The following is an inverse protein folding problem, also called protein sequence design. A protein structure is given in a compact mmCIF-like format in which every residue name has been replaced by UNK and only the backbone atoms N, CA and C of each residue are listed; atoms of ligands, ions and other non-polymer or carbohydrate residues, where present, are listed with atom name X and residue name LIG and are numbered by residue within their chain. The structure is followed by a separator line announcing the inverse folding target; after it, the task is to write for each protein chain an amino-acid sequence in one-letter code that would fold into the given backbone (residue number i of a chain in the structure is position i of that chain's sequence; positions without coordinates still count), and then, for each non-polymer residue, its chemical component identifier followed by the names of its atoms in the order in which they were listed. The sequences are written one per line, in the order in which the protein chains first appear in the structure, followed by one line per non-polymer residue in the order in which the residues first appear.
data_IF_839754651178
#
_entry.id   IF_839754651178
#
_cell.length_a   1.000
_cell.length_b   1.000
_cell.length_c   1.000
_cell.angle_alpha   90.00
_cell.angle_beta   90.00
_cell.angle_gamma   90.00
#
_symmetry.space_group_name_H-M   'P 1'
#
loop_
_entity.id
_entity.type
_entity.pdbx_description
1 polymer ?
#
# COMPACT_ATOMS: atom_id res chain seq x y z
N UNK A 1 12.97 2.70 11.40
CA UNK A 1 12.33 0.96 11.40
C UNK A 1 12.40 1.47 9.99
N UNK A 2 13.30 0.35 9.42
CA UNK A 2 13.16 0.07 7.61
C UNK A 2 11.36 0.02 7.73
N UNK A 3 11.26 0.90 5.87
CA UNK A 3 9.49 0.79 5.81
C UNK A 3 9.52 -0.28 4.23
N UNK A 4 8.94 -1.06 3.94
CA UNK A 4 8.77 -1.67 2.87
C UNK A 4 7.50 -1.41 1.89
N UNK A 5 7.06 -1.64 0.66
CA UNK A 5 6.35 -1.40 0.07
C UNK A 5 5.85 -2.86 -0.05
N UNK A 6 6.23 -4.13 0.27
CA UNK A 6 5.56 -5.14 0.37
C UNK A 6 5.05 -5.64 1.84
N UNK A 7 5.32 -4.63 2.74
CA UNK A 7 4.50 -4.41 3.79
C UNK A 7 2.87 -4.13 3.82
N UNK A 8 3.27 -2.52 2.99
CA UNK A 8 2.67 -2.05 2.71
C UNK A 8 1.05 -2.97 2.15
N UNK A 9 1.75 -3.71 0.90
CA UNK A 9 0.44 -4.91 0.00
C UNK A 9 -0.40 -5.73 0.84
N UNK A 10 1.29 -6.31 1.86
CA UNK A 10 0.36 -7.51 2.57
C UNK A 10 -0.56 -7.11 3.59
N UNK A 11 -0.34 -6.34 4.14
CA UNK A 11 -1.26 -5.46 5.26
C UNK A 11 -2.36 -4.85 4.43
N UNK A 12 -2.66 -4.46 3.40
CA UNK A 12 -4.17 -4.42 2.25
C UNK A 12 -4.27 -5.25 1.80
N UNK A 13 -3.70 -6.65 1.73
CA UNK A 13 -4.36 -7.77 1.38
C UNK A 13 -5.21 -8.84 2.88
N UNK A 14 -4.58 -8.39 3.57
CA UNK A 14 -4.36 -9.16 4.97
C UNK A 14 -6.34 -8.56 5.74
N UNK A 15 -6.61 -7.46 4.90
CA UNK A 15 -8.21 -6.73 5.17
C UNK A 15 -9.00 -6.87 4.35
N UNK A 16 -8.71 -8.02 2.59
CA UNK A 16 -9.60 -8.25 1.53
C UNK A 16 -10.88 -8.73 2.43
N UNK A 17 -12.07 -8.25 1.67
CA UNK A 17 -13.38 -8.61 2.18
C UNK A 17 -14.05 -8.26 3.33
N UNK A 18 -13.30 -6.87 4.03
CA UNK A 18 -13.76 -6.59 5.27
C UNK A 18 -15.26 -4.99 4.27
N UNK A 19 -16.20 -5.95 4.87
CA UNK A 19 -17.57 -5.15 3.77
C UNK A 19 -17.83 -3.93 4.69
N UNK A 20 -18.13 -2.61 4.51
CA UNK A 20 -18.65 -2.22 4.90
C UNK A 20 -19.80 -2.18 6.26
N UNK A 21 -20.09 -1.61 7.28
CA UNK A 21 -20.66 -1.97 8.55
C UNK A 21 -19.92 -3.43 9.01
N UNK A 22 -19.25 -3.84 9.06
CA UNK A 22 -18.62 -5.21 9.61
C UNK A 22 -18.16 -4.74 10.19
N UNK A 23 -17.85 -5.45 11.25
CA UNK A 23 -16.73 -5.34 12.56
C UNK A 23 -15.10 -4.89 11.90
N UNK A 24 -14.69 -5.79 10.76
CA UNK A 24 -13.07 -5.10 10.53
C UNK A 24 -13.73 -4.12 9.54
N UNK A 25 -14.74 -3.39 8.92
CA UNK A 25 -14.81 -2.27 8.57
C UNK A 25 -14.73 -0.89 9.58
N UNK A 26 -14.90 -1.60 11.09
CA UNK A 26 -15.25 -0.46 12.04
C UNK A 26 -13.70 -0.34 12.40
N UNK A 27 -13.04 -1.77 12.91
CA UNK A 27 -11.72 -1.70 13.07
C UNK A 27 -10.96 -0.75 12.55
N UNK A 28 -10.72 -0.37 11.07
CA UNK A 28 -10.32 0.24 10.12
C UNK A 28 -10.53 1.54 10.20
N UNK A 29 -12.02 2.18 10.18
CA UNK A 29 -12.08 3.16 11.14
C UNK A 29 -11.48 3.92 12.40
N UNK A 30 -11.89 2.77 13.05
CA UNK A 30 -10.97 3.16 14.66
C UNK A 30 -9.81 3.13 14.52
N UNK A 31 -8.98 2.47 13.80
CA UNK A 31 -7.88 2.57 14.02
C UNK A 31 -7.14 4.47 13.43
N UNK A 32 -7.58 4.28 12.10
CA UNK A 32 -7.82 5.77 11.83
C UNK A 32 -8.24 6.83 13.26
N UNK A 33 -9.56 6.91 13.36
CA UNK A 33 -9.53 7.67 14.50
C UNK A 33 -8.70 7.78 16.14
N UNK A 34 -8.37 6.56 15.88
CA UNK A 34 -7.22 6.43 17.40
C UNK A 34 -5.86 7.38 17.11
N UNK A 35 -5.43 7.63 15.56
CA UNK A 35 -3.99 8.09 15.37
C UNK A 35 -4.63 10.13 15.44
N UNK A 36 -3.52 10.61 15.97
CA UNK A 36 -2.93 11.80 16.01
C UNK A 36 -2.38 12.89 16.02
N UNK A 37 -2.34 14.08 16.03
CA UNK A 37 -3.73 14.59 15.37
C UNK A 37 -4.40 13.88 13.94
N UNK A 38 -5.74 14.51 14.29
CA UNK A 38 -6.62 13.86 13.29
C UNK A 38 -6.58 14.84 11.94
N UNK A 39 -6.52 14.09 10.85
CA UNK A 39 -6.52 15.05 9.87
C UNK A 39 -7.93 16.04 9.81
N UNK A 40 -7.21 17.52 10.00
CA UNK A 40 -8.77 18.74 10.12
C UNK A 40 -9.26 18.63 11.13
N UNK A 41 -9.35 17.49 12.37
CA UNK A 41 -10.21 17.24 13.67
C UNK A 41 -11.44 16.79 13.35
N UNK A 42 -11.23 15.88 12.05
CA UNK A 42 -12.37 15.35 11.88
C UNK A 42 -12.24 14.18 12.29
N UNK A 43 -13.26 13.75 12.45
CA UNK A 43 -13.97 12.28 13.41
C UNK A 43 -14.99 11.31 12.38
N UNK A 44 -13.56 10.48 11.51
CA UNK A 44 -14.36 9.69 10.24
C UNK A 44 -15.56 8.98 11.01
N UNK A 45 -16.63 8.70 10.28
CA UNK A 45 -17.89 8.07 11.08
C UNK A 45 -17.85 6.89 10.24
N UNK A 46 -18.28 5.98 10.20
CA UNK A 46 -19.07 4.54 9.54
C UNK A 46 -19.53 4.92 8.27
N UNK A 47 -20.31 5.56 8.35
CA UNK A 47 -21.05 5.90 7.21
C UNK A 47 -20.59 6.93 5.92
N UNK A 48 -18.84 7.39 6.26
CA UNK A 48 -18.20 8.29 5.31
C UNK A 48 -18.10 8.03 4.34
N UNK A 49 -17.86 8.22 2.79
CA UNK A 49 -16.61 7.55 2.40
C UNK A 49 -15.44 7.43 2.56
N UNK A 50 -14.93 6.22 2.62
CA UNK A 50 -13.54 5.29 3.79
C UNK A 50 -12.21 5.00 2.78
N UNK A 51 -12.17 5.36 1.63
CA UNK A 51 -10.99 4.98 0.58
C UNK A 51 -9.70 5.40 1.10
N UNK A 52 -9.63 6.69 1.33
CA UNK A 52 -8.70 7.68 2.00
C UNK A 52 -8.14 7.13 3.34
N UNK A 53 -9.22 7.07 3.92
CA UNK A 53 -9.03 6.21 5.39
C UNK A 53 -8.61 4.69 5.85
N UNK A 54 -8.84 4.57 4.47
CA UNK A 54 -8.06 3.01 4.14
C UNK A 54 -6.76 2.77 4.08
N UNK A 55 -6.30 3.97 3.07
CA UNK A 55 -4.99 3.63 2.77
C UNK A 55 -4.25 4.34 4.12
N UNK A 56 -4.87 5.36 4.91
CA UNK A 56 -4.46 5.69 6.00
C UNK A 56 -4.22 5.12 6.99
N UNK A 57 -5.44 4.24 7.10
CA UNK A 57 -5.30 2.82 8.15
C UNK A 57 -3.84 2.28 8.15
N UNK A 58 -4.07 1.52 6.97
CA UNK A 58 -2.96 0.70 6.68
C UNK A 58 -1.29 1.32 6.84
N UNK A 59 -1.26 2.44 6.48
CA UNK A 59 0.05 3.26 7.15
C UNK A 59 -0.22 3.49 8.80
N UNK A 60 -1.25 3.68 9.20
CA UNK A 60 -1.35 3.95 10.58
C UNK A 60 -0.84 2.71 10.99
N UNK A 61 -1.58 1.19 10.83
CA UNK A 61 -1.00 -0.09 11.44
C UNK A 61 0.43 -0.54 11.51
N UNK A 62 1.16 -0.03 10.42
CA UNK A 62 2.80 0.22 10.10
C UNK A 62 3.23 0.95 10.96
N UNK A 63 3.00 1.97 10.74
CA UNK A 63 3.97 3.10 11.81
C UNK A 63 4.73 3.98 10.86
N UNK A 64 3.71 4.02 9.43
CA UNK A 64 4.73 4.73 7.73
C UNK A 64 4.37 5.90 7.57
N UNK A 65 3.51 6.30 8.40
CA UNK A 65 2.80 7.55 8.61
C UNK A 65 3.73 9.12 8.28
N UNK A 66 4.46 9.03 8.47
CA UNK A 66 5.38 9.71 7.89
C UNK A 66 6.06 9.48 6.46
N UNK A 67 6.18 8.34 5.75
CA UNK A 67 5.85 8.21 4.12
C UNK A 67 4.66 8.48 3.59
N UNK A 68 3.31 7.83 4.22
CA UNK A 68 2.09 7.52 3.23
C UNK A 68 1.41 8.57 4.19
N UNK A 69 0.82 9.91 3.92
CA UNK A 69 -0.21 10.99 4.69
C UNK A 69 -1.33 10.27 5.44
N UNK A 70 -1.35 10.81 6.79
CA UNK A 70 -2.94 10.03 7.09
C UNK A 70 -3.89 11.02 6.74
N UNK A 71 -5.06 10.88 5.96
CA UNK A 71 -6.17 11.66 5.56
C UNK A 71 -7.04 10.92 5.20
N UNK A 72 -7.80 11.58 5.17
CA UNK A 72 -9.63 10.64 5.22
C UNK A 72 -10.39 11.49 4.02
N UNK A 73 -9.57 12.53 2.69
CA UNK A 73 -9.96 12.62 1.46
C UNK A 73 -9.05 13.27 0.64
N UNK A 74 -9.45 12.62 -0.48
CA UNK A 74 -8.47 11.75 -1.84
C UNK A 74 -7.54 13.44 -2.05
N UNK A 75 -8.40 14.35 -2.29
CA UNK A 75 -7.59 16.06 -2.38
C UNK A 75 -6.46 16.04 -1.68
N UNK A 76 -6.98 15.90 -0.54
CA UNK A 76 -6.26 16.53 0.27
C UNK A 76 -4.57 15.38 0.71
N UNK A 77 -5.01 14.06 0.67
CA UNK A 77 -3.86 13.50 0.91
C UNK A 77 -2.81 13.84 -0.57
N UNK A 78 -3.08 13.73 -1.85
CA UNK A 78 -2.48 14.47 -3.06
C UNK A 78 -1.71 15.99 -2.37
N UNK A 79 -2.54 16.66 -1.78
CA UNK A 79 -1.77 18.08 -1.48
C UNK A 79 -0.55 17.49 -0.36
N UNK A 80 -0.46 16.59 0.40
CA UNK A 80 0.27 16.19 1.25
C UNK A 80 1.20 14.87 0.60
N UNK A 81 1.16 14.60 -0.38
CA UNK A 81 1.77 13.95 -0.82
C UNK A 81 2.96 14.57 -1.84
N UNK A 82 2.41 15.57 -2.29
CA UNK A 82 3.07 17.15 -3.64
C UNK A 82 4.01 17.31 -2.22
N UNK A 83 3.67 18.09 -1.32
CA UNK A 83 4.41 18.94 -0.09
C UNK A 83 5.68 17.76 0.58
N UNK A 84 5.21 16.32 0.40
CA UNK A 84 6.36 15.52 0.54
C UNK A 84 7.88 15.22 -0.73
N UNK A 85 7.27 15.85 -1.74
CA UNK A 85 7.95 15.40 -3.09
C UNK A 85 7.54 13.78 -3.57
N UNK A 86 6.20 13.20 -3.04
CA UNK A 86 5.91 11.68 -3.33
C UNK A 86 4.84 12.03 -4.31
N UNK A 87 4.83 12.62 -5.20
CA UNK A 87 3.66 12.87 -6.10
C UNK A 87 3.97 12.68 -7.89
N UNK A 88 3.52 11.96 -8.47
CA UNK A 88 3.61 12.08 -9.70
C UNK A 88 2.42 11.84 -10.48
N UNK A 89 2.02 13.07 -11.40
CA UNK A 89 1.07 13.12 -12.18
C UNK A 89 1.24 12.39 -13.67
N UNK A 90 0.95 11.13 -14.06
CA UNK A 90 1.40 10.65 -15.57
C UNK A 90 0.75 9.35 -15.68
N UNK A 91 -0.43 9.50 -16.25
CA UNK A 91 -1.35 8.26 -16.20
C UNK A 91 -0.47 6.92 -17.07
N UNK A 92 0.55 7.35 -17.67
CA UNK A 92 1.80 6.32 -18.68
C UNK A 92 2.60 5.65 -17.43
N UNK A 93 2.47 6.00 -16.26
CA UNK A 93 3.78 5.58 -15.72
C UNK A 93 2.74 3.87 -15.23
N UNK A 94 4.04 3.22 -15.29
CA UNK A 94 3.77 1.56 -14.88
C UNK A 94 4.10 1.66 -13.28
N UNK A 95 2.73 1.61 -12.19
CA UNK A 95 3.53 1.83 -10.92
C UNK A 95 3.86 0.31 -10.30
N UNK A 96 4.33 0.18 -9.43
CA UNK A 96 5.41 -0.20 -8.32
C UNK A 96 4.15 -0.97 -7.59
N UNK A 97 4.40 -2.22 -6.61
CA UNK A 97 3.84 -2.64 -5.73
C UNK A 97 3.63 -1.57 -4.40
N UNK A 98 2.88 -1.25 -3.76
CA UNK A 98 2.77 0.00 -2.58
C UNK A 98 2.65 1.48 -3.00
N UNK A 99 2.85 1.52 -4.20
CA UNK A 99 2.41 3.09 -4.67
C UNK A 99 0.91 3.31 -4.66
N UNK A 100 0.60 4.40 -4.30
CA UNK A 100 -0.87 5.03 -3.94
C UNK A 100 -1.81 5.39 -5.35
N UNK A 101 -2.57 4.63 -5.89
CA UNK A 101 -3.28 5.31 -7.13
C UNK A 101 -4.45 6.17 -6.71
N UNK A 102 -4.42 7.40 -7.75
CA UNK A 102 -5.79 8.38 -7.55
C UNK A 102 -6.46 8.16 -8.41
N UNK A 103 -8.02 8.31 -8.60
CA UNK A 103 -8.79 8.51 -9.68
C UNK A 103 -9.81 9.23 -9.78
N UNK A 104 -9.74 9.87 -11.09
CA UNK A 104 -10.97 10.56 -11.18
C UNK A 104 -11.66 10.37 -12.15
N UNK A 105 -13.03 10.01 -11.72
CA UNK A 105 -14.17 9.28 -12.37
C UNK A 105 -15.14 10.43 -13.49
N UNK A 106 -14.52 11.95 -13.20
CA UNK A 106 -15.19 13.16 -14.09
C UNK A 106 -13.85 13.49 -15.03
N UNK A 107 -13.43 12.35 -14.86
CA UNK A 107 -12.27 12.94 -16.26
C UNK A 107 -13.20 12.34 -17.60
N UNK A 108 -13.14 13.76 -18.47
CA UNK A 108 -14.00 13.57 -20.01
C UNK A 108 -13.13 13.13 -21.24
N UNK A 109 -11.65 11.78 -20.29
CA UNK A 109 -11.65 11.21 -21.43
C UNK A 109 -10.17 11.73 -22.02
N UNK A 110 -9.72 13.12 -21.91
CA UNK A 110 -8.61 13.66 -22.43
C UNK A 110 -7.10 13.35 -21.82
N UNK A 111 -7.25 12.75 -20.38
CA UNK A 111 -6.19 12.16 -19.86
C UNK A 111 -5.01 13.18 -19.24
N UNK A 112 -5.94 14.47 -19.04
CA UNK A 112 -5.13 15.43 -18.77
C UNK A 112 -4.45 15.51 -17.47
N UNK A 113 -5.12 14.20 -16.46
CA UNK A 113 -4.52 14.36 -15.04
C UNK A 113 -4.46 15.29 -13.90
N UNK A 114 -5.65 16.04 -14.36
CA UNK A 114 -6.52 17.63 -13.89
C UNK A 114 -7.60 17.17 -13.09
N UNK A 115 -8.21 17.89 -12.44
CA UNK A 115 -9.51 17.31 -11.75
C UNK A 115 -9.48 17.23 -10.02
N UNK A 116 -10.23 16.81 -9.75
CA UNK A 116 -11.01 16.72 -7.95
C UNK A 116 -10.60 14.79 -8.05
N UNK A 117 -9.60 14.34 -7.36
CA UNK A 117 -9.71 13.22 -7.12
C UNK A 117 -10.92 12.17 -6.13
N UNK A 118 -11.57 11.60 -7.16
CA UNK A 118 -12.92 11.05 -5.75
C UNK A 118 -12.24 9.48 -4.98
N UNK A 119 -11.44 8.99 -5.74
CA UNK A 119 -11.06 7.36 -5.14
C UNK A 119 -9.36 7.27 -5.11
N UNK A 120 -9.19 6.49 -4.29
CA UNK A 120 -7.89 5.78 -4.06
C UNK A 120 -7.71 4.37 -3.75
N UNK A 121 -6.57 4.02 -3.77
CA UNK A 121 -5.96 2.47 -3.55
C UNK A 121 -4.69 2.33 -3.68
N UNK A 122 -4.43 1.71 -3.46
CA UNK A 122 -3.15 0.58 -2.94
C UNK A 122 -2.17 -0.24 -4.28
N UNK A 123 -1.59 0.05 -5.34
CA UNK A 123 -0.93 -0.60 -5.90
C UNK A 123 -0.61 -2.15 -5.59
N UNK A 124 -1.28 -3.33 -5.72
CA UNK A 124 -0.82 -4.30 -5.44
C UNK A 124 0.47 -5.15 -6.20
N UNK A 125 0.49 -5.16 -7.57
CA UNK A 125 0.63 -5.77 -8.86
C UNK A 125 0.98 -5.77 -9.96
N UNK A 126 1.60 -5.42 -10.81
CA UNK A 126 1.25 -5.63 -12.42
C UNK A 126 1.50 -6.58 -12.82
N UNK A 127 0.12 -6.38 -13.46
CA UNK A 127 -0.01 -8.09 -14.51
C UNK A 127 -0.03 -7.80 -15.90
N UNK A 128 0.96 -8.23 -16.88
CA UNK A 128 1.25 -7.36 -18.07
C UNK A 128 1.30 -5.52 -18.15
N UNK A 129 0.17 -5.32 -18.84
CA UNK A 129 -0.34 -3.76 -18.95
C UNK A 129 -1.70 -3.92 -18.09
N UNK A 130 -1.72 -4.71 -17.24
CA UNK A 130 -2.99 -4.35 -16.66
C UNK A 130 -2.47 -3.88 -15.04
N UNK A 131 -3.05 -2.96 -14.23
CA UNK A 131 -2.70 -2.79 -12.43
C UNK A 131 -3.28 -3.73 -11.91
N UNK A 132 -2.70 -4.03 -10.95
CA UNK A 132 -4.52 -5.07 -9.88
C UNK A 132 -4.00 -3.62 -8.50
N UNK A 133 -5.03 -3.25 -7.72
CA UNK A 133 -5.22 -2.31 -7.21
C UNK A 133 -6.26 -3.25 -6.09
N UNK A 134 -5.79 -2.66 -4.67
CA UNK A 134 -7.02 -2.71 -3.36
C UNK A 134 -7.02 -1.62 -2.44
N UNK A 135 -8.33 -1.43 -2.73
CA UNK A 135 -9.30 -0.44 -2.40
C UNK A 135 -10.12 -0.77 -1.17
N UNK A 136 -10.63 0.54 -0.20
CA UNK A 136 -11.63 0.28 0.54
C UNK A 136 -12.48 0.96 0.05
N UNK A 137 -13.55 0.60 0.62
CA UNK A 137 -14.92 1.81 -0.03
C UNK A 137 -15.20 1.27 -1.55
N UNK A 138 -15.00 0.45 -2.01
CA UNK A 138 -15.30 -0.45 -3.21
C UNK A 138 -15.99 -1.77 -3.01
N UNK A 139 -16.89 -1.24 -4.12
CA UNK A 139 -18.17 -3.07 -4.81
C UNK A 139 -17.74 -4.28 -5.27
N UNK A 140 -16.06 -4.08 -5.69
CA UNK A 140 -16.05 -5.18 -6.24
C UNK A 140 -16.22 -5.43 -7.49
N UNK A 141 -16.95 -3.98 -8.26
CA UNK A 141 -17.75 -3.86 -9.62
C UNK A 141 -18.87 -4.33 -9.96
N UNK A 142 -19.29 -4.86 -8.18
CA UNK A 142 -20.58 -5.62 -8.26
C UNK A 142 -22.12 -4.89 -7.02
N UNK A 143 -22.53 -4.41 -7.72
CA UNK A 143 -23.30 -3.14 -7.39
C UNK A 143 -24.48 -3.58 -6.39
N UNK A 144 -24.40 -4.84 -6.36
CA UNK A 144 -25.60 -5.56 -5.32
C UNK A 144 -24.53 -5.87 -4.16
N UNK A 145 -23.42 -5.35 -3.84
CA UNK A 145 -22.65 -6.15 -2.67
C UNK A 145 -22.36 -4.82 -2.70
N UNK A 146 -22.44 -4.57 -0.91
CA UNK A 146 -21.90 -3.69 -0.16
C UNK A 146 -20.54 -3.28 -0.82
N UNK A 147 -19.70 -1.92 -0.31
CA UNK A 147 -18.79 -1.10 -0.23
C UNK A 147 -17.65 -2.51 0.69
N UNK A 148 -16.42 -2.28 0.26
CA UNK A 148 -15.46 -2.99 1.09
C UNK A 148 -14.04 -2.71 0.54
N UNK A 149 -13.41 -3.80 1.24
CA UNK A 149 -11.62 -3.98 0.42
C UNK A 149 -11.56 -4.55 0.01
N UNK A 150 -11.61 -4.43 -1.24
CA UNK A 150 -11.49 -5.51 -2.72
C UNK A 150 -10.66 -4.97 -3.51
N UNK A 151 -10.74 -5.95 -4.39
CA UNK A 151 -9.58 -5.56 -6.17
C UNK A 151 -10.03 -5.33 -6.98
N UNK A 152 -9.47 -4.29 -8.05
CA UNK A 152 -10.14 -3.35 -9.17
C UNK A 152 -8.57 -4.09 -9.65
N UNK A 153 -9.02 -4.25 -11.01
CA UNK A 153 -8.23 -4.62 -12.10
C UNK A 153 -8.56 -3.38 -13.45
N UNK A 154 -6.93 -2.64 -13.32
CA UNK A 154 -7.41 -1.09 -14.48
C UNK A 154 -6.28 -1.58 -15.79
N UNK A 155 -6.45 -0.97 -16.18
CA UNK A 155 -5.49 -1.18 -17.42
C UNK A 155 -4.20 0.19 -17.50
N UNK A 156 -2.87 0.01 -17.39
CA UNK A 156 -1.97 0.55 -17.56
C UNK A 156 -2.40 1.98 -17.97
N UNK A 157 -2.16 2.90 -18.03
CA UNK A 157 -2.97 4.36 -18.69
C UNK A 157 -4.15 4.24 -19.04
N UNK A 158 -4.69 3.87 -17.75
CA UNK A 158 -6.46 3.78 -17.98
C UNK A 158 -6.89 5.28 -17.73
N UNK A 159 -8.44 5.53 -18.42
CA UNK A 159 -8.54 6.90 -18.34
C UNK A 159 -9.06 7.79 -16.67
N UNK A 160 -9.09 6.68 -16.00
CA UNK A 160 -9.49 7.24 -14.98
C UNK A 160 -8.49 7.77 -13.63
N UNK A 161 -7.05 7.37 -14.32
CA UNK A 161 -6.01 7.52 -13.41
C UNK A 161 -5.43 9.07 -13.46
N UNK A 162 -5.84 9.97 -12.48
CA UNK A 162 -5.87 10.99 -11.81
C UNK A 162 -3.90 11.07 -11.50
N UNK A 163 -3.50 10.13 -10.91
CA UNK A 163 -2.11 10.17 -11.00
C UNK A 163 -1.36 9.07 -9.46
N UNK A 164 -0.27 9.36 -9.33
CA UNK A 164 0.30 8.44 -8.28
C UNK A 164 1.33 8.82 -7.32
N UNK A 165 0.90 8.66 -5.81
CA UNK A 165 1.94 8.93 -4.74
C UNK A 165 2.46 7.53 -4.50
N UNK A 166 3.70 8.01 -4.79
CA UNK A 166 5.46 7.17 -4.53
C UNK A 166 5.86 7.21 -3.14
N UNK A 167 5.23 6.88 -1.96
CA UNK A 167 6.20 7.04 -0.73
C UNK A 167 7.50 6.20 -0.92
N UNK A 168 8.64 6.86 -0.08
CA UNK A 168 9.96 6.90 0.20
C UNK A 168 10.25 5.67 0.90
N UNK A 169 10.13 4.63 0.25
CA UNK A 169 10.00 2.79 1.03
C UNK A 169 11.69 2.68 0.88
N UNK A 170 12.32 2.31 1.98
CA UNK A 170 13.91 1.47 1.81
C UNK A 170 13.58 0.46 0.28
N UNK A 171 15.18 0.28 0.19
CA UNK A 171 15.46 -0.31 -0.70
C UNK A 171 14.71 -1.91 0.24
N UNK A 172 14.21 -2.93 -0.19
CA UNK A 172 14.10 -4.24 0.05
C UNK A 172 15.70 -5.18 -0.57
N UNK A 173 16.12 -5.83 0.47
CA UNK A 173 17.20 -6.69 0.24
C UNK A 173 16.85 -7.88 -0.78
N UNK A 174 17.24 -8.28 -1.53
CA UNK A 174 17.16 -9.73 -2.11
C UNK A 174 17.30 -10.65 -1.12
N UNK A 175 16.78 -11.80 -1.50
CA UNK A 175 17.00 -13.02 -0.06
C UNK A 175 18.42 -13.11 -0.05
N UNK A 176 19.17 -13.41 -1.55
CA UNK A 176 20.69 -14.06 -1.55
C UNK A 176 21.09 -13.02 -0.53
N UNK A 177 21.15 -11.35 -0.91
CA UNK A 177 21.94 -10.24 -0.25
C UNK A 177 21.20 -10.59 1.50
N UNK A 178 20.73 -10.94 2.38
CA UNK A 178 19.90 -11.36 3.44
C UNK A 178 20.51 -12.71 3.53
N UNK A 179 20.75 -13.68 2.96
CA UNK A 179 21.73 -15.17 3.49
C UNK A 179 23.16 -14.28 3.34
N UNK A 180 23.95 -13.56 2.84
CA UNK A 180 25.32 -13.21 2.50
C UNK A 180 25.38 -12.24 3.78
N UNK A 181 24.79 -11.17 4.49
CA UNK A 181 24.52 -10.70 5.66
C UNK A 181 24.69 -11.78 6.70
N UNK A 182 23.91 -12.81 6.76
CA UNK A 182 23.73 -13.65 8.04
C UNK A 182 24.96 -14.16 7.83
N UNK A 183 25.40 -15.15 6.75
CA UNK A 183 26.86 -15.42 6.64
C UNK A 183 27.96 -14.54 7.39
N UNK A 184 28.20 -13.26 6.52
CA UNK A 184 29.36 -12.31 7.23
C UNK A 184 29.30 -12.22 8.88
N UNK A 185 28.27 -12.38 9.33
CA UNK A 185 27.70 -12.43 10.65
C UNK A 185 28.53 -13.68 11.55
N UNK A 186 28.26 -14.78 10.62
CA UNK A 186 28.81 -16.06 11.56
C UNK A 186 27.37 -16.84 11.80
N UNK A 187 26.09 -16.31 11.48
CA UNK A 187 25.11 -17.05 11.93
C UNK A 187 24.45 -18.00 11.11
N UNK A 188 24.76 -17.87 9.70
CA UNK A 188 24.59 -19.18 9.08
C UNK A 188 25.67 -19.21 8.39
N UNK A 189 26.03 -21.00 7.52
CA UNK A 189 27.03 -21.24 6.89
C UNK A 189 26.42 -21.48 5.40
N UNK A 190 27.34 -21.45 4.13
CA UNK A 190 26.78 -21.39 2.66
C UNK A 190 25.10 -20.52 2.20
N UNK A 191 25.98 -19.41 2.22
CA UNK A 191 24.75 -18.65 2.00
C UNK A 191 24.14 -18.56 0.45
N UNK A 192 24.82 -19.58 -0.41
CA UNK A 192 24.38 -19.97 -1.72
C UNK A 192 23.12 -20.74 -1.47
N UNK A 193 24.01 -22.12 -0.57
CA UNK A 193 23.07 -22.85 -0.41
C UNK A 193 21.16 -22.16 -0.21
N UNK A 194 21.64 -21.48 1.15
CA UNK A 194 20.28 -21.00 1.34
C UNK A 194 19.27 -19.96 0.35
N UNK A 195 20.38 -19.47 -0.27
CA UNK A 195 19.70 -18.17 -1.75
C UNK A 195 18.89 -18.92 -2.62
N UNK A 196 19.41 -20.15 -2.50
CA UNK A 196 19.02 -21.14 -3.66
C UNK A 196 17.34 -22.08 -3.86
N UNK A 197 17.36 -21.75 -2.18
CA UNK A 197 15.70 -22.03 -1.92
C UNK A 197 15.09 -23.68 -2.05
N UNK A 198 16.50 -24.47 -2.25
CA UNK A 198 16.15 -26.12 -3.01
C UNK A 198 16.26 -26.80 -1.00
N UNK A 199 14.81 -27.09 -0.90
CA UNK A 199 13.75 -27.59 -0.07
C UNK A 199 14.07 -26.94 1.55
N UNK A 200 13.87 -25.15 1.12
CA UNK A 200 13.48 -24.18 2.00
C UNK A 200 12.12 -23.82 1.27
N UNK A 201 11.24 -23.98 0.44
CA UNK A 201 10.46 -23.19 -0.29
C UNK A 201 9.38 -22.76 0.85
N UNK A 202 9.24 -22.88 1.83
CA UNK A 202 8.46 -22.52 2.87
C UNK A 202 8.60 -21.07 2.81
N UNK A 203 7.48 -20.49 2.89
CA UNK A 203 7.34 -19.00 3.03
C UNK A 203 7.78 -17.82 4.25
N UNK A 204 7.62 -19.28 5.36
CA UNK A 204 7.64 -18.71 6.70
C UNK A 204 9.46 -18.59 7.15
N UNK A 205 10.00 -20.28 6.34
CA UNK A 205 11.57 -19.84 6.47
C UNK A 205 12.00 -18.38 5.48
N UNK A 206 11.46 -18.49 4.58
CA UNK A 206 12.22 -17.04 3.98
C UNK A 206 11.75 -16.19 4.99
N UNK A 207 10.85 -15.77 5.76
CA UNK A 207 10.35 -14.35 5.98
C UNK A 207 11.36 -14.77 7.02
N UNK A 208 11.34 -15.43 8.00
CA UNK A 208 12.32 -16.17 9.27
C UNK A 208 13.94 -15.48 9.26
N UNK A 209 14.47 -15.70 8.00
CA UNK A 209 15.75 -15.40 7.17
C UNK A 209 15.43 -13.97 7.05
N UNK A 210 14.40 -13.43 6.57
CA UNK A 210 14.24 -11.74 5.84
C UNK A 210 14.31 -11.09 7.34
N UNK A 211 13.46 -11.30 8.42
CA UNK A 211 13.92 -10.84 10.17
C UNK A 211 15.13 -10.81 10.57
N UNK A 212 15.22 -11.62 10.07
CA UNK A 212 16.87 -12.32 11.26
C UNK A 212 17.93 -11.06 10.47
N UNK A 213 18.21 -11.22 9.33
CA UNK A 213 18.72 -10.26 8.54
C UNK A 213 18.64 -8.62 9.09
N UNK A 214 17.03 -8.63 8.77
CA UNK A 214 16.95 -6.94 9.31
C UNK A 214 16.98 -6.57 10.85
N UNK A 215 17.09 -7.62 11.82
CA UNK A 215 17.12 -7.59 13.50
C UNK A 215 18.83 -7.06 13.50
N UNK A 216 20.11 -7.89 12.35
CA UNK A 216 21.25 -7.63 12.49
C UNK A 216 21.47 -6.28 11.52
N UNK A 217 21.04 -6.05 10.74
CA UNK A 217 21.14 -4.73 10.20
C UNK A 217 21.34 -3.15 10.95
N UNK A 218 20.08 -3.60 11.95
CA UNK A 218 19.35 -2.42 12.91
C UNK A 218 20.59 -2.35 14.32
N UNK A 219 21.38 -3.39 14.76
CA UNK A 219 22.14 -3.44 15.73
C UNK A 219 23.81 -3.38 15.43
N UNK A 220 24.31 -3.40 13.83
CA UNK A 220 24.91 -3.38 13.82
C UNK A 220 25.31 -1.81 12.86
#
# INVERSE_FOLDING_TARGET
MAKYASEVVKQAQAWLGRNEGSTGHKEIIDLYNSHKPLARGYKVKYTDAWCATFVSAVAIKLGYTDIIPTECGCGKMIDLLKSKGAWIENENRRPNPGDIIFYDWDDNGKGDNLGSPEHVGIVEKLLGDSIVVIEGNHDGDDSDKKDGVERRVIPVNGRYIRGYGIPKYDAESSFSADCKLLADKGIINSPDYWAKGSGYSDSNTVLLIKKFADYVRRKG
#
